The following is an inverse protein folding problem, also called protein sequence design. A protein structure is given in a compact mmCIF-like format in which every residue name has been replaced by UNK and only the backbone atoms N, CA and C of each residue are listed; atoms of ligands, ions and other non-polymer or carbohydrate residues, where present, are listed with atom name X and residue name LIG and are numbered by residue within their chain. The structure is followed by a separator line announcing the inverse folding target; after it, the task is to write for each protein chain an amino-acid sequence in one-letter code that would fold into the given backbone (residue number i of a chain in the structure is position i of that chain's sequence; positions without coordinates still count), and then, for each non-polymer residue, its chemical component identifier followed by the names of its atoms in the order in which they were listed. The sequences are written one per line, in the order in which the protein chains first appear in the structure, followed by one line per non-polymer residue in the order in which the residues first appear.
data_IF_126755028249
#
_entry.id   IF_126755028249
#
_cell.length_a   1.000
_cell.length_b   1.000
_cell.length_c   1.000
_cell.angle_alpha   90.00
_cell.angle_beta   90.00
_cell.angle_gamma   90.00
#
_symmetry.space_group_name_H-M   'P 1'
#
loop_
_entity.id
_entity.type
_entity.pdbx_description
1 polymer ?
#
# COMPACT_ATOMS: atom_id res chain seq x y z
N UNK A 1 -13.06 -12.45 -1.79
CA UNK A 1 -13.16 -11.21 -1.70
C UNK A 1 -14.12 -10.50 -2.41
N UNK A 2 -14.84 -11.20 -3.53
CA UNK A 2 -15.92 -11.21 -4.90
C UNK A 2 -17.41 -10.83 -3.75
N UNK A 3 -17.59 -11.82 -2.79
CA UNK A 3 -18.81 -12.35 -1.84
C UNK A 3 -18.96 -10.36 -1.13
N UNK A 4 -17.76 -10.84 -0.72
CA UNK A 4 -17.84 -9.51 0.08
C UNK A 4 -18.41 -7.61 -0.25
N UNK A 5 -18.02 -7.62 -1.53
CA UNK A 5 -18.29 -6.74 -2.37
C UNK A 5 -19.84 -6.63 -2.74
N UNK A 6 -20.58 -8.04 -3.14
CA UNK A 6 -21.47 -8.35 -3.12
C UNK A 6 -22.56 -8.17 -1.94
N UNK A 7 -21.76 -8.19 -0.92
CA UNK A 7 -23.06 -8.33 0.24
C UNK A 7 -22.86 -6.64 0.40
N UNK A 8 -21.86 -6.07 0.42
CA UNK A 8 -22.14 -4.43 0.56
C UNK A 8 -22.84 -4.16 -0.28
N UNK A 9 -23.02 -3.75 -1.77
CA UNK A 9 -24.03 -3.58 -2.86
C UNK A 9 -25.18 -4.14 -2.41
N UNK A 10 -25.69 -5.51 -1.92
CA UNK A 10 -26.97 -5.52 -1.69
C UNK A 10 -27.50 -4.61 -0.12
N UNK A 11 -26.37 -4.85 0.34
CA UNK A 11 -26.72 -3.91 1.77
C UNK A 11 -26.90 -2.06 1.76
N UNK A 12 -26.20 -1.95 0.80
CA UNK A 12 -26.31 -0.66 0.44
C UNK A 12 -27.78 -0.15 0.02
N UNK A 13 -28.20 -0.99 -1.29
CA UNK A 13 -29.41 -0.82 -2.19
C UNK A 13 -30.48 -0.93 -1.19
N UNK A 14 -30.50 -2.13 -0.07
CA UNK A 14 -32.01 -1.71 0.89
C UNK A 14 -31.40 -0.61 1.82
N UNK A 15 -30.71 -0.19 2.35
CA UNK A 15 -30.57 1.07 3.08
C UNK A 15 -31.08 2.21 2.52
N UNK A 16 -31.03 2.40 0.78
CA UNK A 16 -31.57 3.55 0.24
C UNK A 16 -32.85 3.14 0.14
N UNK A 17 -33.04 1.91 0.39
CA UNK A 17 -34.96 1.86 -0.39
C UNK A 17 -34.66 1.15 -1.76
N UNK A 18 -33.55 0.68 -1.98
CA UNK A 18 -33.94 0.25 -3.62
C UNK A 18 -33.89 0.57 -4.84
N UNK A 19 -33.81 1.79 -4.51
CA UNK A 19 -33.69 3.04 -5.67
C UNK A 19 -32.21 2.68 -6.44
N UNK A 20 -32.23 2.90 -7.77
CA UNK A 20 -31.53 2.95 -8.47
C UNK A 20 -30.43 3.93 -8.73
N UNK A 21 -31.49 5.44 -8.36
CA UNK A 21 -30.61 6.46 -8.52
C UNK A 21 -30.56 7.19 -6.51
N UNK A 22 -29.48 7.91 -6.60
CA UNK A 22 -29.32 8.12 -5.26
C UNK A 22 -29.51 9.53 -5.08
N UNK A 23 -29.97 9.44 -3.61
CA UNK A 23 -30.86 11.06 -3.14
C UNK A 23 -30.15 11.97 -3.29
N UNK A 24 -30.63 12.96 -4.01
CA UNK A 24 -29.55 14.22 -3.69
C UNK A 24 -29.24 14.44 -2.43
N UNK A 25 -29.79 14.52 -1.34
CA UNK A 25 -28.96 14.58 0.01
C UNK A 25 -28.19 13.96 -0.09
N UNK A 26 -26.59 14.51 -1.09
CA UNK A 26 -25.41 13.79 -0.30
C UNK A 26 -24.95 13.23 0.90
N UNK A 27 -25.12 14.53 1.67
CA UNK A 27 -24.41 14.29 3.34
C UNK A 27 -25.15 12.60 3.95
N UNK A 28 -26.31 12.74 4.16
CA UNK A 28 -27.12 11.95 4.01
C UNK A 28 -26.93 9.97 3.53
N UNK A 29 -26.49 10.46 2.18
CA UNK A 29 -25.60 9.20 1.28
C UNK A 29 -24.86 8.88 1.56
N UNK A 30 -23.64 9.66 1.96
CA UNK A 30 -22.11 9.57 2.35
C UNK A 30 -22.60 9.03 3.68
N UNK A 31 -22.82 9.48 4.87
CA UNK A 31 -23.15 8.57 6.27
C UNK A 31 -23.56 7.26 5.98
N UNK A 32 -24.39 7.33 5.18
CA UNK A 32 -25.14 5.30 4.53
C UNK A 32 -24.21 4.82 4.42
N UNK A 33 -23.46 5.49 3.16
CA UNK A 33 -22.02 4.52 2.96
C UNK A 33 -20.74 4.39 3.53
N UNK A 34 -20.85 5.26 4.60
CA UNK A 34 -19.48 4.98 5.51
C UNK A 34 -19.58 4.14 6.59
N UNK A 35 -21.74 4.36 7.10
CA UNK A 35 -21.98 3.26 8.12
C UNK A 35 -21.79 1.54 7.25
N UNK A 36 -22.80 1.43 6.15
CA UNK A 36 -22.71 -0.03 5.68
C UNK A 36 -21.21 -0.71 5.25
N UNK A 37 -20.36 0.48 4.83
CA UNK A 37 -18.90 0.41 4.78
C UNK A 37 -18.16 -0.38 6.06
N UNK A 38 -18.31 0.51 6.91
CA UNK A 38 -17.11 -0.35 8.28
C UNK A 38 -17.87 -1.49 8.44
N UNK A 39 -19.56 -1.95 8.48
CA UNK A 39 -20.36 -2.63 9.03
C UNK A 39 -20.01 -3.55 8.49
N UNK A 40 -19.89 -3.88 6.73
CA UNK A 40 -19.55 -4.94 5.80
C UNK A 40 -17.87 -5.13 5.64
N UNK A 41 -17.62 -4.05 5.22
CA UNK A 41 -15.68 -4.25 4.79
C UNK A 41 -15.16 -4.22 6.22
N UNK A 42 -15.45 -3.86 7.20
CA UNK A 42 -14.75 -3.74 8.73
C UNK A 42 -13.90 -2.13 8.47
N UNK A 43 -13.26 -1.75 9.26
CA UNK A 43 -12.10 -1.11 9.72
C UNK A 43 -10.81 -0.93 9.36
N UNK A 44 -10.19 -0.64 8.23
CA UNK A 44 -8.78 -0.73 8.29
C UNK A 44 -7.84 -0.19 9.49
N UNK A 45 -6.77 -0.79 10.09
CA UNK A 45 -6.31 -0.56 11.07
C UNK A 45 -5.38 1.20 11.09
N UNK A 46 -5.23 1.54 9.54
CA UNK A 46 -4.44 2.55 9.74
C UNK A 46 -2.99 2.41 9.26
N UNK A 47 -2.79 1.14 10.22
CA UNK A 47 -1.37 0.39 10.19
C UNK A 47 -0.67 0.49 8.69
N UNK A 48 0.35 0.56 8.49
CA UNK A 48 1.21 -0.14 7.41
C UNK A 48 1.26 -1.60 7.50
N UNK A 49 0.64 -2.04 6.99
CA UNK A 49 0.92 -3.99 6.87
C UNK A 49 2.48 -4.25 7.14
N UNK A 50 2.73 -4.82 8.09
CA UNK A 50 3.75 -5.20 8.03
C UNK A 50 4.96 -5.21 6.84
N UNK A 51 5.74 -4.37 6.21
CA UNK A 51 6.51 -4.27 4.97
C UNK A 51 6.67 -5.32 4.79
N UNK A 52 6.10 -5.95 3.42
CA UNK A 52 7.10 -6.75 2.86
C UNK A 52 8.03 -6.70 2.74
N UNK A 53 8.77 -5.79 3.01
CA UNK A 53 10.24 -5.67 3.66
C UNK A 53 10.82 -7.45 3.93
N UNK A 54 11.34 -8.03 3.15
CA UNK A 54 12.24 -7.77 2.18
C UNK A 54 12.02 -8.87 1.10
N UNK A 55 11.75 -9.81 0.42
CA UNK A 55 11.56 -10.79 -0.10
C UNK A 55 12.86 -10.78 -0.94
N UNK A 56 13.29 -9.60 -1.87
CA UNK A 56 14.77 -9.76 -2.09
C UNK A 56 15.76 -8.59 -1.70
N UNK A 57 15.21 -8.81 0.01
CA UNK A 57 16.82 -8.38 0.74
C UNK A 57 16.94 -9.27 1.36
N UNK A 58 17.84 -10.08 0.72
CA UNK A 58 18.49 -11.56 0.94
C UNK A 58 19.85 -10.88 1.19
N UNK A 59 20.86 -11.70 1.73
CA UNK A 59 22.21 -11.16 2.25
C UNK A 59 23.21 -10.87 0.97
N UNK A 60 22.91 -11.57 -0.17
CA UNK A 60 23.27 -11.35 -1.76
C UNK A 60 22.99 -9.55 -1.75
N UNK A 61 22.10 -9.76 -1.73
CA UNK A 61 21.64 -7.74 -2.23
C UNK A 61 22.32 -6.78 -0.78
N UNK A 62 22.24 -7.42 0.54
CA UNK A 62 23.28 -6.36 1.38
C UNK A 62 24.51 -6.40 0.93
N UNK A 63 25.24 -7.65 0.85
CA UNK A 63 26.37 -7.66 0.36
C UNK A 63 27.08 -6.87 -0.98
N UNK A 64 25.73 -6.86 -1.96
CA UNK A 64 26.31 -5.95 -3.21
C UNK A 64 25.99 -4.51 -2.75
N UNK A 65 24.95 -4.21 -1.64
CA UNK A 65 25.33 -2.64 -0.98
C UNK A 65 26.22 -2.41 -0.76
N UNK A 66 26.61 -3.23 0.35
CA UNK A 66 28.09 -2.96 1.15
C UNK A 66 29.28 -2.56 0.10
N UNK A 67 29.63 -3.67 -0.82
CA UNK A 67 30.10 -3.56 -1.56
C UNK A 67 30.66 -2.68 -2.49
N UNK A 68 29.34 -1.92 -3.17
CA UNK A 68 29.18 -0.61 -3.70
C UNK A 68 29.68 0.46 -2.68
N UNK A 69 29.16 0.26 -1.85
CA UNK A 69 29.10 1.58 -0.60
C UNK A 69 30.96 1.81 -0.39
N UNK A 70 31.62 0.64 -0.08
CA UNK A 70 32.83 0.06 -0.26
C UNK A 70 33.80 1.02 -1.18
N UNK A 71 33.44 0.78 -2.06
CA UNK A 71 33.75 0.85 -3.47
C UNK A 71 33.81 2.50 -3.67
N UNK A 72 32.24 2.97 -3.58
CA UNK A 72 32.29 4.56 -3.68
C UNK A 72 33.22 5.02 -2.57
N UNK A 73 32.69 4.64 -1.55
CA UNK A 73 34.15 5.18 -0.08
C UNK A 73 35.39 5.06 -0.90
N UNK A 74 35.85 4.47 -1.56
CA UNK A 74 37.49 4.78 -1.71
C UNK A 74 37.41 5.86 -2.76
N UNK A 75 36.54 5.33 -3.64
CA UNK A 75 36.56 5.90 -5.18
C UNK A 75 36.70 7.99 -4.61
N UNK A 76 35.82 7.86 -3.50
CA UNK A 76 35.58 9.45 -2.63
C UNK A 76 36.93 10.06 -1.97
N UNK A 77 37.72 9.11 -1.94
CA UNK A 77 38.93 9.50 -0.69
C UNK A 77 40.26 9.16 -1.71
N UNK A 78 40.14 8.16 -2.59
CA UNK A 78 41.38 8.18 -3.20
C UNK A 78 41.46 9.31 -4.72
N UNK A 79 40.32 9.18 -5.08
CA UNK A 79 39.82 9.79 -6.87
C UNK A 79 41.22 9.26 -7.80
N UNK A 80 41.47 8.18 -7.60
CA UNK A 80 42.56 7.96 -8.23
C UNK A 80 42.01 6.79 -9.54
N UNK A 81 42.65 6.93 -11.29
CA UNK A 81 41.84 5.89 -11.96
C UNK A 81 41.64 5.24 -11.83
N UNK A 82 42.76 4.14 -10.97
CA UNK A 82 42.52 2.63 -10.58
C UNK A 82 40.83 2.12 -9.50
N UNK A 83 40.74 3.45 -9.00
CA UNK A 83 39.52 3.05 -7.82
C UNK A 83 38.17 3.22 -8.99
N UNK A 84 38.25 3.86 -10.45
CA UNK A 84 36.62 4.04 -10.91
C UNK A 84 36.38 2.90 -11.79
N UNK A 85 37.79 1.82 -12.22
CA UNK A 85 37.32 0.62 -12.41
C UNK A 85 36.37 -0.34 -11.58
N UNK A 86 36.25 -0.18 -10.24
CA UNK A 86 35.93 -1.13 -9.29
C UNK A 86 34.33 -0.26 -8.82
N UNK A 87 33.78 0.97 -9.64
CA UNK A 87 32.52 1.45 -8.98
C UNK A 87 32.12 1.55 -9.95
#
# INVERSE_FOLDING_TARGET
MEECCEEFRQKLRQALGGQVVLPDDWETTAEVIRVIGRKVLGVSSGRRKEDKETWWWNEEVQDSIKRMRLAKKKWDMDRTDENRQEY
#
